data_IF_504977006781
#
_entry.id   IF_504977006781
#
_cell.length_a   1.000
_cell.length_b   1.000
_cell.length_c   1.000
_cell.angle_alpha   90.00
_cell.angle_beta   90.00
_cell.angle_gamma   90.00
#
_symmetry.space_group_name_H-M   'P 1'
#
loop_
_entity.id
_entity.type
_entity.pdbx_description
1 polymer ?
#
# COMPACT_ATOMS: atom_id res chain seq x y z
N UNK A 1 0.60 21.89 3.04
CA UNK A 1 0.37 21.18 3.89
C UNK A 1 1.89 21.47 4.49
N UNK A 2 3.19 21.53 3.93
CA UNK A 2 4.28 21.00 4.38
C UNK A 2 4.95 22.91 4.99
N UNK A 3 3.92 23.61 5.58
CA UNK A 3 4.41 25.04 6.20
C UNK A 3 3.77 24.76 7.58
N UNK A 4 2.84 24.02 7.64
CA UNK A 4 2.32 23.37 9.32
C UNK A 4 2.90 22.52 9.69
N UNK A 5 3.53 21.76 8.73
CA UNK A 5 4.57 20.64 9.50
C UNK A 5 5.73 20.92 9.74
N UNK A 6 6.11 22.15 9.29
CA UNK A 6 7.61 23.01 9.12
C UNK A 6 7.75 23.46 10.80
N UNK A 7 6.63 24.05 11.29
CA UNK A 7 5.97 24.67 12.05
C UNK A 7 5.62 23.98 13.28
N UNK A 8 4.99 22.84 13.13
CA UNK A 8 5.33 21.67 13.92
C UNK A 8 6.76 21.23 14.86
N UNK A 9 7.29 20.69 13.62
CA UNK A 9 8.51 20.32 13.47
C UNK A 9 9.64 20.95 14.58
N UNK A 10 9.21 22.78 14.12
CA UNK A 10 10.36 23.80 15.08
C UNK A 10 9.94 23.49 16.20
N UNK A 11 8.13 23.67 17.08
CA UNK A 11 7.94 23.27 17.94
C UNK A 11 8.10 21.84 18.64
N UNK A 12 8.43 21.23 18.33
CA UNK A 12 8.60 19.62 19.08
C UNK A 12 10.25 19.22 19.00
N UNK A 13 11.57 20.28 18.30
CA UNK A 13 12.55 20.03 18.15
C UNK A 13 12.98 21.31 19.39
N UNK A 14 12.07 22.20 19.30
CA UNK A 14 13.02 23.46 20.44
C UNK A 14 12.37 22.93 21.76
N UNK A 15 11.20 22.21 22.08
CA UNK A 15 10.93 21.77 23.18
C UNK A 15 11.66 20.40 24.19
N UNK A 16 12.26 19.48 23.35
CA UNK A 16 13.41 18.41 23.57
C UNK A 16 14.32 19.26 23.60
N UNK A 17 14.93 20.11 23.73
CA UNK A 17 16.17 20.42 23.15
C UNK A 17 17.00 19.68 22.50
N UNK A 18 16.12 18.80 21.20
CA UNK A 18 16.98 17.57 21.29
C UNK A 18 17.35 18.03 19.36
N UNK A 19 18.80 18.04 18.71
CA UNK A 19 19.15 17.68 17.49
C UNK A 19 18.90 18.92 16.52
N UNK A 20 20.25 19.23 16.08
CA UNK A 20 20.13 19.92 15.11
C UNK A 20 19.91 19.24 13.69
N UNK A 21 18.94 19.50 12.98
CA UNK A 21 18.91 19.40 11.71
C UNK A 21 19.81 20.03 11.25
N UNK A 22 20.47 18.83 10.18
CA UNK A 22 21.38 19.61 8.81
C UNK A 22 20.85 19.60 7.79
N UNK A 23 19.85 19.09 7.40
CA UNK A 23 19.09 18.66 5.89
C UNK A 23 17.77 18.08 6.05
N UNK A 24 17.15 18.41 4.92
CA UNK A 24 15.76 17.92 4.88
C UNK A 24 15.51 17.42 3.35
N UNK A 25 15.09 16.09 3.73
CA UNK A 25 15.02 14.98 2.44
C UNK A 25 13.86 14.72 2.21
N UNK A 26 13.21 13.99 1.16
CA UNK A 26 11.80 13.80 0.71
C UNK A 26 12.04 12.47 0.67
N UNK A 27 11.13 11.83 0.98
CA UNK A 27 10.47 10.46 0.03
C UNK A 27 9.83 10.66 -0.97
N UNK A 28 10.42 10.19 -1.91
CA UNK A 28 9.66 10.20 -3.37
C UNK A 28 8.89 9.48 -3.62
N UNK A 29 7.48 10.12 -4.77
CA UNK A 29 7.53 11.26 -4.52
C UNK A 29 6.70 12.75 -4.50
N UNK A 30 5.46 12.09 -3.34
CA UNK A 30 4.54 12.61 -3.07
C UNK A 30 4.56 13.97 -2.43
N UNK A 31 5.72 13.75 -1.23
CA UNK A 31 6.37 14.51 -0.86
C UNK A 31 7.72 15.60 -1.17
N UNK A 32 7.72 15.72 -2.53
CA UNK A 32 8.39 16.29 -3.55
C UNK A 32 8.12 17.72 -3.24
N UNK A 33 6.58 17.99 -2.80
CA UNK A 33 6.27 19.42 -2.83
C UNK A 33 5.94 20.03 -1.15
N UNK A 34 6.13 19.02 -0.18
CA UNK A 34 5.57 19.14 0.68
C UNK A 34 7.12 19.70 1.54
N UNK A 35 8.63 19.08 1.08
CA UNK A 35 9.72 18.56 1.76
C UNK A 35 10.33 20.24 1.46
N UNK A 36 10.58 20.89 0.86
CA UNK A 36 11.29 21.97 0.31
C UNK A 36 10.74 23.42 1.02
N UNK A 37 9.30 23.25 1.40
CA UNK A 37 8.78 24.10 2.15
C UNK A 37 8.55 23.82 3.90
N UNK A 38 9.01 22.71 4.20
CA UNK A 38 9.16 22.16 5.58
C UNK A 38 11.01 22.47 5.53
N UNK A 39 11.86 23.23 4.82
CA UNK A 39 13.75 22.97 4.37
C UNK A 39 13.40 25.02 4.42
N UNK A 40 12.53 25.26 3.93
CA UNK A 40 12.82 26.32 3.73
C UNK A 40 11.95 26.98 5.33
N UNK A 41 11.13 26.40 5.86
CA UNK A 41 10.41 27.00 7.03
C UNK A 41 11.76 26.46 8.68
N UNK A 42 12.37 25.91 8.50
CA UNK A 42 13.27 25.29 9.20
C UNK A 42 14.62 26.28 8.74
N UNK A 43 14.59 26.82 7.83
CA UNK A 43 16.14 27.22 7.23
C UNK A 43 16.79 26.31 7.36
N UNK A 44 17.16 25.47 6.88
CA UNK A 44 18.00 24.21 6.40
C UNK A 44 17.72 23.63 5.16
N UNK A 45 19.35 23.30 4.87
CA UNK A 45 19.25 22.51 3.23
C UNK A 45 18.27 21.65 3.14
N UNK A 46 17.82 21.57 1.83
CA UNK A 46 17.01 20.82 1.08
C UNK A 46 17.96 19.80 0.15
N UNK A 47 17.68 18.26 0.08
CA UNK A 47 18.51 17.47 -0.80
C UNK A 47 17.72 16.36 -1.02
N UNK A 48 17.85 16.23 -2.38
CA UNK A 48 16.79 14.65 -2.61
C UNK A 48 17.87 13.70 -3.51
N UNK A 49 18.09 13.13 -2.26
CA UNK A 49 18.66 11.55 -1.55
C UNK A 49 18.11 10.46 -2.12
N UNK A 50 16.89 10.28 -1.71
CA UNK A 50 16.36 8.76 -2.18
C UNK A 50 15.74 8.78 -3.56
N UNK A 51 16.13 7.25 -4.05
CA UNK A 51 15.67 6.65 -4.79
C UNK A 51 14.46 5.95 -4.49
N UNK A 52 13.19 6.06 -4.93
CA UNK A 52 11.64 5.54 -4.69
C UNK A 52 11.73 4.17 -4.07
N UNK A 53 11.87 3.85 -2.85
CA UNK A 53 11.17 2.57 -2.10
C UNK A 53 9.92 2.41 -1.52
N UNK A 54 9.49 1.40 -1.05
CA UNK A 54 8.06 1.57 -0.52
C UNK A 54 7.97 1.04 0.50
N UNK A 55 7.40 1.80 1.47
CA UNK A 55 7.22 1.45 2.71
C UNK A 55 5.91 1.70 3.37
N UNK A 56 5.84 0.35 3.99
CA UNK A 56 4.13 0.25 5.34
C UNK A 56 4.63 0.07 6.05
N UNK A 57 3.93 0.95 7.31
CA UNK A 57 3.49 1.22 8.57
C UNK A 57 2.33 0.58 9.70
N UNK A 58 2.71 -0.25 10.68
CA UNK A 58 2.09 -0.87 11.03
C UNK A 58 0.39 0.07 12.22
N UNK A 59 -0.40 -0.45 11.86
CA UNK A 59 -1.46 0.46 12.87
C UNK A 59 -1.16 0.66 14.27
N UNK A 60 -1.40 1.63 15.10
CA UNK A 60 -1.85 1.77 16.67
C UNK A 60 -0.50 1.61 17.19
N UNK A 61 0.22 2.40 17.31
CA UNK A 61 1.59 3.04 18.48
C UNK A 61 1.73 4.30 18.78
N UNK A 62 1.79 4.87 19.61
CA UNK A 62 2.50 6.04 20.03
C UNK A 62 3.79 6.46 19.23
N UNK A 63 4.20 7.41 19.37
CA UNK A 63 4.82 8.39 18.39
C UNK A 63 6.40 7.60 18.71
N UNK A 64 6.84 7.35 19.71
CA UNK A 64 7.74 6.44 20.53
C UNK A 64 8.15 5.35 20.07
N UNK A 65 7.16 4.57 19.72
CA UNK A 65 7.32 3.26 19.82
C UNK A 65 6.94 2.74 18.05
N UNK A 66 6.53 3.61 17.35
CA UNK A 66 6.55 3.98 16.35
C UNK A 66 8.17 4.04 15.84
N UNK A 67 8.64 5.24 16.44
CA UNK A 67 9.85 5.76 16.15
C UNK A 67 11.05 4.77 16.03
N UNK A 68 11.03 4.03 17.51
CA UNK A 68 11.24 2.72 17.97
C UNK A 68 11.67 1.62 17.03
N UNK A 69 9.87 1.38 16.54
CA UNK A 69 10.36 0.16 15.85
C UNK A 69 11.06 0.77 13.69
N UNK A 70 10.46 1.60 13.50
CA UNK A 70 11.24 2.18 12.10
C UNK A 70 12.80 2.22 12.70
N UNK A 71 13.18 2.39 13.37
CA UNK A 71 14.66 2.63 13.52
C UNK A 71 15.05 3.91 13.79
N UNK A 72 13.98 5.18 13.63
CA UNK A 72 14.03 6.45 13.82
C UNK A 72 14.01 7.24 15.48
N UNK A 73 15.01 8.04 15.13
CA UNK A 73 15.42 8.73 16.82
C UNK A 73 14.18 9.58 17.01
N UNK A 74 13.43 10.09 15.44
CA UNK A 74 11.96 10.45 16.33
C UNK A 74 10.75 10.68 15.35
N UNK A 75 9.89 10.31 15.31
CA UNK A 75 8.89 10.78 14.75
C UNK A 75 8.07 11.85 15.03
N UNK A 76 7.34 12.49 13.36
CA UNK A 76 6.85 13.85 13.65
C UNK A 76 5.58 14.10 12.67
N UNK A 77 4.07 13.73 13.26
CA UNK A 77 2.99 13.62 12.14
C UNK A 77 2.45 14.97 12.12
N UNK A 78 1.82 15.53 11.38
CA UNK A 78 1.13 16.48 10.99
C UNK A 78 -0.17 16.77 12.08
N UNK A 79 -0.28 17.44 12.54
CA UNK A 79 -1.63 17.49 13.08
C UNK A 79 -3.12 17.51 12.61
N UNK A 80 -3.91 16.80 12.48
CA UNK A 80 -5.33 16.55 11.78
C UNK A 80 -5.93 18.55 11.33
N UNK A 81 -5.90 19.01 13.04
CA UNK A 81 -6.51 20.30 12.62
C UNK A 81 -5.60 21.38 11.61
N UNK A 82 -4.17 21.13 11.57
CA UNK A 82 -3.67 21.76 10.85
C UNK A 82 -3.82 20.70 9.55
N UNK A 83 -4.04 19.70 9.06
CA UNK A 83 -4.41 19.20 7.69
C UNK A 83 -5.89 19.60 7.61
N UNK A 84 -6.75 20.00 8.38
CA UNK A 84 -7.86 20.15 7.65
C UNK A 84 -8.05 21.78 7.21
N UNK A 85 -7.23 22.83 7.74
CA UNK A 85 -6.69 24.27 7.92
C UNK A 85 -5.86 24.03 6.11
N UNK A 86 -5.22 23.71 5.75
CA UNK A 86 -4.27 23.08 4.92
C UNK A 86 -5.16 23.58 3.51
N UNK A 87 -5.83 22.20 3.70
CA UNK A 87 -6.74 21.75 2.50
C UNK A 87 -8.29 22.94 2.69
N UNK A 88 -8.66 23.56 3.46
CA UNK A 88 -9.30 24.43 3.47
C UNK A 88 -8.99 25.81 2.51
N UNK A 89 -7.38 26.17 3.31
CA UNK A 89 -6.59 27.34 2.52
C UNK A 89 -6.54 26.94 0.87
N UNK A 90 -6.67 25.19 0.68
CA UNK A 90 -6.23 25.59 -0.88
C UNK A 90 -7.76 25.56 -1.85
N UNK A 91 -8.26 25.16 -1.22
CA UNK A 91 -9.97 25.18 -1.11
C UNK A 91 -10.44 27.04 -1.42
N UNK A 92 -9.96 27.52 -0.51
CA UNK A 92 -10.43 29.20 -0.98
C UNK A 92 -9.34 29.77 -2.03
N UNK A 93 -7.85 29.35 -2.39
CA UNK A 93 -7.20 29.74 -3.26
C UNK A 93 -7.53 29.60 -5.09
N UNK A 94 -8.35 28.29 -4.84
CA UNK A 94 -8.79 27.65 -5.91
C UNK A 94 -10.88 28.51 -6.36
N UNK A 95 -11.54 29.32 -5.70
CA UNK A 95 -12.54 29.84 -5.82
C UNK A 95 -13.31 28.59 -6.10
N UNK A 96 -13.30 27.26 -5.40
CA UNK A 96 -14.31 26.71 -5.58
C UNK A 96 -14.80 26.24 -3.93
N UNK A 97 -14.80 26.89 -3.17
CA UNK A 97 -15.66 27.39 -1.68
C UNK A 97 -17.15 26.95 -2.00
N UNK A 98 -17.32 25.55 -1.33
CA UNK A 98 -18.76 25.63 -1.02
C UNK A 98 -19.01 25.96 0.73
N UNK A 99 -20.30 26.76 1.12
CA UNK A 99 -19.98 27.24 2.51
C UNK A 99 -19.76 26.33 3.25
N UNK A 100 -19.31 25.79 4.29
CA UNK A 100 -19.07 24.52 4.80
C UNK A 100 -19.37 23.46 4.46
N UNK A 101 -18.66 23.32 4.02
CA UNK A 101 -17.44 21.87 2.96
C UNK A 101 -16.74 21.44 4.14
N UNK A 102 -17.49 19.96 4.87
CA UNK A 102 -16.31 19.31 5.84
C UNK A 102 -15.27 18.19 5.02
N UNK A 103 -14.31 17.96 5.40
CA UNK A 103 -13.38 16.82 4.91
C UNK A 103 -13.64 15.56 5.35
N UNK A 104 -13.76 14.27 4.54
CA UNK A 104 -14.25 13.22 5.68
C UNK A 104 -12.39 12.69 6.15
N UNK A 105 -12.51 12.18 7.09
CA UNK A 105 -11.08 12.06 8.52
C UNK A 105 -11.88 11.00 9.35
N UNK A 106 -12.18 9.98 8.76
CA UNK A 106 -12.42 8.69 9.00
C UNK A 106 -11.60 7.86 9.30
N UNK A 107 -10.34 7.88 8.61
CA UNK A 107 -9.05 7.07 8.65
C UNK A 107 -7.97 7.48 9.59
N UNK A 108 -8.17 9.17 10.17
CA UNK A 108 -7.61 9.56 11.17
C UNK A 108 -7.85 9.44 12.94
N UNK A 109 -9.09 9.85 12.61
CA UNK A 109 -10.31 9.60 14.46
C UNK A 109 -11.02 8.21 14.31
N UNK A 110 -11.38 7.74 13.42
CA UNK A 110 -12.22 6.36 13.36
C UNK A 110 -13.48 6.38 13.11
N UNK A 111 -13.77 7.59 12.61
CA UNK A 111 -15.00 8.07 12.79
C UNK A 111 -15.63 8.37 11.27
N UNK A 112 -16.41 7.40 10.87
CA UNK A 112 -16.69 7.43 9.30
C UNK A 112 -18.00 8.79 9.20
N UNK A 113 -17.95 9.43 8.02
CA UNK A 113 -19.08 9.81 7.78
C UNK A 113 -20.57 9.29 7.77
N UNK A 114 -20.45 7.96 6.72
CA UNK A 114 -20.95 6.81 6.46
C UNK A 114 -21.03 6.05 7.52
N UNK A 115 -22.36 5.26 8.26
CA UNK A 115 -22.19 4.12 9.21
C UNK A 115 -21.45 2.88 8.76
N UNK A 116 -20.95 2.30 8.93
CA UNK A 116 -20.39 0.75 8.51
C UNK A 116 -21.54 -0.26 9.36
N UNK A 117 -22.18 -1.20 8.84
CA UNK A 117 -22.36 -2.30 8.93
C UNK A 117 -21.76 -3.28 10.05
N UNK A 118 -22.53 -4.11 10.61
CA UNK A 118 -21.84 -4.78 11.95
C UNK A 118 -21.45 -5.85 10.53
N UNK A 119 -20.38 -6.76 10.27
CA UNK A 119 -19.67 -7.69 9.52
C UNK A 119 -18.64 -7.02 8.56
N UNK A 120 -18.57 -5.57 7.89
CA UNK A 120 -18.00 -5.20 6.57
C UNK A 120 -16.64 -5.60 6.91
N UNK A 121 -15.92 -5.30 7.53
CA UNK A 121 -14.58 -5.21 7.46
C UNK A 121 -14.06 -6.86 7.71
N UNK A 122 -14.58 -7.77 7.96
CA UNK A 122 -14.80 -9.24 7.62
C UNK A 122 -14.89 -9.54 6.50
N UNK A 123 -16.14 -8.89 5.63
CA UNK A 123 -16.84 -9.23 4.64
C UNK A 123 -15.53 -8.66 3.62
N UNK A 124 -14.82 -7.38 3.80
CA UNK A 124 -13.72 -6.94 3.31
C UNK A 124 -12.56 -7.53 3.02
N UNK A 125 -12.17 -8.34 4.38
CA UNK A 125 -10.82 -9.06 4.86
C UNK A 125 -11.12 -10.24 3.61
N UNK A 126 -12.27 -11.14 3.65
CA UNK A 126 -12.36 -12.39 3.19
C UNK A 126 -12.30 -11.97 1.45
N UNK A 127 -12.94 -10.76 1.04
CA UNK A 127 -12.90 -10.50 -0.69
C UNK A 127 -11.46 -10.06 -1.05
N UNK A 128 -10.40 -9.73 0.13
CA UNK A 128 -8.79 -9.16 -0.05
C UNK A 128 -7.91 -10.46 -0.02
N UNK A 129 -8.29 -11.09 0.82
CA UNK A 129 -8.13 -12.77 0.62
C UNK A 129 -8.47 -13.58 -0.62
N UNK A 130 -9.27 -13.75 -0.88
CA UNK A 130 -9.56 -14.06 -2.51
C UNK A 130 -9.28 -13.82 -3.47
N UNK A 131 -8.79 -12.21 -3.70
CA UNK A 131 -7.88 -11.54 -4.68
C UNK A 131 -6.70 -11.64 -4.38
N UNK A 132 -6.05 -12.15 -3.25
CA UNK A 132 -4.63 -12.64 -3.24
C UNK A 132 -4.63 -14.06 -3.06
N UNK A 133 -5.34 -14.72 -2.79
CA UNK A 133 -5.30 -16.22 -3.62
C UNK A 133 -4.95 -16.34 -5.32
N UNK A 134 -6.20 -15.72 -5.82
CA UNK A 134 -6.12 -15.85 -7.18
C UNK A 134 -4.87 -15.07 -8.23
N UNK A 135 -4.41 -14.01 -7.50
CA UNK A 135 -3.14 -13.63 -7.97
C UNK A 135 -1.66 -14.55 -7.49
N UNK A 136 -1.89 -14.97 -6.55
CA UNK A 136 -0.98 -16.31 -6.36
C UNK A 136 -1.12 -17.28 -7.02
N UNK A 137 -2.33 -17.85 -7.53
CA UNK A 137 -2.77 -18.75 -8.30
C UNK A 137 -2.56 -18.49 -10.08
N UNK A 138 -2.60 -17.40 -10.40
CA UNK A 138 -2.44 -16.60 -11.71
C UNK A 138 -0.51 -17.13 -11.53
N UNK A 139 0.01 -16.15 -10.80
CA UNK A 139 1.33 -16.01 -10.91
C UNK A 139 2.38 -17.46 -10.82
N UNK A 140 1.46 -18.39 -10.20
CA UNK A 140 2.13 -19.45 -10.17
C UNK A 140 1.81 -20.71 -11.29
N UNK A 141 0.43 -20.51 -11.99
CA UNK A 141 0.70 -20.79 -13.38
C UNK A 141 0.87 -20.45 -14.20
N UNK A 142 1.48 -19.04 -14.29
CA UNK A 142 2.61 -18.52 -15.66
C UNK A 142 3.93 -18.88 -15.32
N UNK A 143 4.10 -19.06 -13.97
CA UNK A 143 5.51 -19.54 -13.74
C UNK A 143 5.62 -21.04 -14.72
N UNK A 144 4.49 -22.01 -14.47
CA UNK A 144 5.05 -22.94 -14.62
C UNK A 144 4.62 -23.63 -16.20
N UNK A 145 3.41 -22.16 -16.64
CA UNK A 145 3.50 -22.62 -18.02
C UNK A 145 4.62 -22.01 -18.90
N UNK A 146 5.39 -20.86 -18.69
CA UNK A 146 6.79 -20.42 -19.04
C UNK A 146 8.21 -21.27 -18.20
N UNK A 147 7.58 -22.81 -17.64
CA UNK A 147 9.02 -23.55 -17.40
C UNK A 147 9.97 -22.56 -16.45
N UNK A 148 9.64 -21.71 -15.40
CA UNK A 148 10.23 -21.08 -14.29
C UNK A 148 9.44 -21.23 -13.16
N UNK A 149 8.82 -22.25 -13.08
CA UNK A 149 8.48 -23.02 -11.73
C UNK A 149 9.22 -23.58 -10.53
N UNK A 150 9.50 -23.48 -9.26
CA UNK A 150 9.92 -23.87 -8.28
C UNK A 150 8.69 -25.20 -8.12
N UNK A 151 9.44 -25.49 -6.80
CA UNK A 151 8.21 -26.78 -6.28
C UNK A 151 7.01 -25.97 -5.98
N UNK A 152 7.88 -24.75 -5.11
CA UNK A 152 5.97 -24.27 -4.54
C UNK A 152 4.70 -24.00 -5.60
N UNK A 153 5.40 -23.08 -6.74
CA UNK A 153 4.38 -22.62 -7.65
C UNK A 153 3.75 -23.75 -8.34
N UNK A 154 4.64 -24.94 -8.70
CA UNK A 154 3.75 -26.35 -9.26
C UNK A 154 3.20 -26.38 -8.24
N UNK A 155 3.30 -26.75 -6.88
CA UNK A 155 1.97 -27.18 -6.05
C UNK A 155 1.04 -26.51 -5.90
N UNK A 156 1.26 -24.96 -5.89
CA UNK A 156 0.29 -24.11 -6.05
C UNK A 156 -1.34 -24.22 -7.10
N UNK A 157 -0.16 -24.52 -8.26
CA UNK A 157 -1.24 -25.11 -9.41
C UNK A 157 -1.26 -26.54 -9.11
N UNK A 158 -1.26 -27.03 -9.00
CA UNK A 158 -1.75 -28.45 -9.16
C UNK A 158 -2.88 -28.54 -8.00
N UNK A 159 -2.58 -28.05 -6.49
CA UNK A 159 -3.40 -28.11 -5.33
C UNK A 159 -4.37 -27.05 -5.02
N UNK A 160 -4.11 -25.95 -5.26
CA UNK A 160 -4.82 -24.68 -5.34
C UNK A 160 -3.82 -24.23 -4.07
N UNK A 161 -5.01 -22.90 -3.03
CA UNK A 161 -4.37 -22.53 -2.07
C UNK A 161 -5.11 -21.94 -1.00
N UNK A 162 -4.65 -22.19 0.12
CA UNK A 162 -5.30 -21.58 1.34
C UNK A 162 -4.96 -20.56 1.89
N UNK A 163 -5.70 -19.80 3.09
CA UNK A 163 -4.99 -18.82 3.57
C UNK A 163 -5.13 -19.43 5.12
N UNK A 164 -3.89 -19.45 5.80
CA UNK A 164 -3.84 -19.96 7.03
C UNK A 164 -4.20 -18.46 8.27
N UNK A 165 -4.10 -19.07 9.73
CA UNK A 165 -4.06 -18.09 10.20
C UNK A 165 -4.08 -16.90 10.55
N UNK A 166 -2.45 -17.00 10.09
CA UNK A 166 -1.85 -15.65 9.99
C UNK A 166 -1.96 -14.71 8.76
N UNK A 167 -2.85 -14.86 8.03
CA UNK A 167 -3.39 -14.22 6.85
C UNK A 167 -2.91 -14.71 5.25
N UNK A 168 -1.47 -15.58 5.68
CA UNK A 168 -0.78 -15.68 4.53
C UNK A 168 -1.45 -16.78 3.71
N UNK A 169 -1.29 -16.63 2.27
CA UNK A 169 -1.63 -17.38 1.00
C UNK A 169 -0.30 -18.81 1.47
N UNK A 170 -0.93 -19.90 1.33
CA UNK A 170 -0.27 -20.84 1.26
C UNK A 170 -0.62 -22.27 0.19
N UNK A 171 0.32 -22.64 -0.10
CA UNK A 171 0.18 -24.38 -0.96
C UNK A 171 -1.27 -24.66 -0.30
N UNK A 172 -2.44 -25.55 -1.08
CA UNK A 172 -3.17 -26.15 -0.25
C UNK A 172 -2.48 -27.41 -0.01
N UNK A 173 -2.97 -28.14 1.43
CA UNK A 173 -2.48 -29.50 1.35
C UNK A 173 -3.27 -30.27 0.44
N UNK A 174 -2.39 -30.97 0.01
CA UNK A 174 -3.07 -31.97 -1.06
C UNK A 174 -4.09 -33.14 0.03
N UNK A 175 -4.91 -32.81 -1.03
CA UNK A 175 -6.53 -33.28 -0.53
C UNK A 175 -6.47 -34.81 -0.66
N UNK A 176 -6.36 -35.74 -0.36
CA UNK A 176 -6.77 -37.17 -0.58
C UNK A 176 -7.96 -37.30 -1.17
N UNK A 177 -8.19 -36.42 -2.40
CA UNK A 177 -9.54 -36.08 -3.52
C UNK A 177 -8.96 -36.95 -4.48
N UNK A 178 -9.14 -38.43 -4.67
CA UNK A 178 -8.72 -39.04 -6.08
C UNK A 178 -10.11 -38.71 -6.95
N UNK A 179 -9.34 -37.71 -7.60
CA UNK A 179 -9.67 -36.41 -8.78
C UNK A 179 -8.73 -36.38 -9.24
N UNK A 180 -8.64 -37.45 -10.66
CA UNK A 180 -7.63 -36.89 -11.54
C UNK A 180 -8.02 -35.94 -12.43
N UNK A 181 -7.45 -34.53 -12.27
CA UNK A 181 -7.90 -33.64 -13.59
C UNK A 181 -6.39 -34.67 -14.44
N UNK A 182 -6.98 -35.36 -15.40
CA UNK A 182 -6.27 -35.79 -16.67
C UNK A 182 -5.15 -34.57 -16.80
N UNK A 183 -4.05 -34.64 -16.78
CA UNK A 183 -3.38 -34.05 -18.05
C UNK A 183 -3.41 -35.07 -19.06
N UNK A 184 -4.11 -34.18 -19.96
CA UNK A 184 -4.34 -35.26 -21.70
C UNK A 184 -3.45 -35.22 -22.49
N UNK A 185 -2.23 -35.39 -22.40
CA UNK A 185 -1.55 -35.96 -23.12
C UNK A 185 -1.94 -36.73 -24.67
N UNK A 186 -2.40 -36.35 -25.15
CA UNK A 186 -2.22 -36.63 -26.77
C UNK A 186 -3.56 -36.00 -27.79
N UNK A 187 -2.75 -35.67 -28.66
CA UNK A 187 -3.17 -35.07 -30.25
C UNK A 187 -2.59 -34.42 -31.09
N UNK A 188 -1.67 -34.58 -31.77
CA UNK A 188 -0.78 -34.47 -32.94
C UNK A 188 -2.17 -34.04 -33.79
N UNK A 189 -2.14 -32.44 -34.31
CA UNK A 189 -3.01 -32.48 -35.46
C UNK A 189 -2.33 -31.00 -35.87
N UNK A 190 -1.79 -31.09 -37.57
CA UNK A 190 -1.85 -30.73 -38.32
C UNK A 190 -1.33 -29.22 -38.40
N UNK A 191 -0.30 -28.45 -38.74
CA UNK A 191 0.21 -27.14 -38.93
C UNK A 191 -1.11 -26.83 -40.49
N UNK A 192 -1.42 -25.99 -41.07
CA UNK A 192 -2.25 -25.22 -42.22
C UNK A 192 -1.99 -24.30 -41.94
N UNK A 193 -0.14 -23.81 -42.92
CA UNK A 193 0.24 -22.86 -43.44
C UNK A 193 -0.66 -21.36 -43.81
N UNK A 194 -0.92 -20.40 -43.09
CA UNK A 194 -2.21 -19.78 -43.20
C UNK A 194 -1.79 -18.31 -42.85
N UNK A 195 -1.02 -17.54 -44.12
CA UNK A 195 -0.60 -15.66 -43.51
C UNK A 195 -1.94 -15.03 -43.07
N UNK A 196 -2.09 -14.38 -42.23
CA UNK A 196 -2.91 -13.06 -42.10
C UNK A 196 -2.25 -12.54 -40.98
N UNK A 197 -1.59 -11.35 -41.68
CA UNK A 197 -1.19 -9.65 -40.95
C UNK A 197 -2.36 -8.94 -40.25
N UNK A 198 -2.01 -8.90 -39.09
CA UNK A 198 -2.50 -8.10 -37.96
C UNK A 198 -1.95 -7.14 -37.78
N UNK A 199 -2.22 -5.88 -37.80
CA UNK A 199 -1.59 -4.65 -37.80
C UNK A 199 -0.90 -4.29 -36.20
N UNK A 200 0.09 -3.35 -36.34
CA UNK A 200 0.81 -3.01 -34.66
C UNK A 200 -0.68 -2.44 -34.21
N UNK A 201 -1.15 -2.89 -33.90
CA UNK A 201 -2.16 -1.38 -32.47
C UNK A 201 -0.67 -1.10 -31.44
N UNK A 202 -0.61 -0.05 -31.61
CA UNK A 202 0.25 0.86 -30.57
C UNK A 202 0.17 0.27 -29.49
N UNK A 203 0.74 0.18 -28.54
CA UNK A 203 1.37 -0.19 -27.38
C UNK A 203 1.02 0.76 -26.25
N UNK A 204 -0.43 0.99 -25.85
CA UNK A 204 -0.88 2.45 -24.94
C UNK A 204 0.12 2.48 -23.84
N UNK A 205 0.74 3.85 -23.40
CA UNK A 205 2.02 3.39 -22.31
C UNK A 205 0.83 2.88 -20.88
N UNK A 206 1.88 2.25 -20.12
CA UNK A 206 0.86 1.58 -19.05
C UNK A 206 1.03 2.16 -18.57
N UNK A 207 -0.75 2.47 -18.00
CA UNK A 207 -1.27 3.64 -16.52
C UNK A 207 -0.86 3.04 -15.42
N UNK A 208 0.14 3.69 -14.79
CA UNK A 208 0.31 4.10 -13.60
C UNK A 208 -0.92 3.65 -12.95
N UNK A 209 -0.89 2.48 -12.50
CA UNK A 209 -1.87 1.73 -11.38
C UNK A 209 -1.11 2.14 -10.11
N UNK A 210 -1.80 2.92 -9.12
CA UNK A 210 -1.84 3.40 -7.93
C UNK A 210 -2.35 2.16 -7.13
N UNK A 211 -1.77 0.91 -6.88
CA UNK A 211 -2.28 -0.05 -6.53
C UNK A 211 -2.18 0.42 -4.82
N UNK A 212 -3.35 0.95 -4.63
CA UNK A 212 -3.66 1.61 -2.62
C UNK A 212 -3.97 -0.07 -2.47
N UNK A 213 -2.65 -0.55 -2.26
CA UNK A 213 -2.87 -1.68 -1.15
C UNK A 213 -2.65 -1.42 0.08
N UNK A 214 -3.51 -1.72 0.45
CA UNK A 214 -3.97 -1.41 2.72
C UNK A 214 -3.52 -2.71 2.85
N UNK A 215 -2.35 -3.07 2.55
CA UNK A 215 -1.88 -4.36 3.37
C UNK A 215 -1.68 -3.86 4.90
N UNK A 216 -2.78 -4.01 6.23
CA UNK A 216 -2.51 -4.16 7.37
C UNK A 216 -2.39 -5.19 7.66
N UNK A 217 -1.03 -5.86 7.37
CA UNK A 217 -0.64 -6.92 8.06
C UNK A 217 -0.93 -7.29 9.63
N UNK A 218 -1.87 -7.87 10.00
CA UNK A 218 -2.45 -7.97 11.51
C UNK A 218 -1.75 -9.46 12.70
N UNK A 219 -0.53 -8.85 12.78
CA UNK A 219 0.30 -9.08 13.77
C UNK A 219 -0.10 -8.51 15.15
N UNK A 220 -0.63 -9.25 16.10
CA UNK A 220 -0.12 -8.80 17.68
C UNK A 220 -2.01 -9.19 18.42
N UNK A 221 -1.68 -10.11 19.40
CA UNK A 221 -2.66 -10.09 20.19
C UNK A 221 -3.62 -9.35 20.82
N UNK A 222 -4.66 -9.15 21.09
CA UNK A 222 -5.31 -8.65 22.34
C UNK A 222 -5.08 -9.00 23.25
N UNK A 223 -4.08 -8.61 24.28
CA UNK A 223 -4.11 -8.96 25.79
C UNK A 223 -5.50 -7.44 26.13
N UNK A 224 -6.61 -8.30 26.68
CA UNK A 224 -7.21 -7.29 27.31
C UNK A 224 -6.85 -6.91 28.92
N UNK A 225 -6.68 -6.07 28.70
CA UNK A 225 -6.89 -5.27 30.27
C UNK A 225 -8.04 -4.33 30.90
#
# INVERSE_FOLDING_TARGET
MGRFLGDRVIKVLTADHSEETDVVMPILETSNTSAPIVAARLKKAYCQGFIENRYVFPHKRDDDAIALYIGAKKVIFQKLDDLKEACAQAVLAGMTARKNQEIEVGVFNGETVTPVPRGYFEHIEKVRGETRKMKVMENAREAVANGSAGKEEIQIATNGVEVNDDGKVVPASASTTNGALAISGNGVLHTPNGKRKHEKDEEAPPRHQMDNGLHNQGDFDYVKT
#
